data_IF_602580783033
#
_entry.id   IF_602580783033
#
_cell.length_a   1.000
_cell.length_b   1.000
_cell.length_c   1.000
_cell.angle_alpha   90.00
_cell.angle_beta   90.00
_cell.angle_gamma   90.00
#
_symmetry.space_group_name_H-M   'P 1'
#
loop_
_entity.id
_entity.type
_entity.pdbx_description
1 polymer ?
#
# COMPACT_ATOMS: atom_id res chain seq x y z
N UNK A 1 27.80 8.94 -0.82
CA UNK A 1 26.14 8.75 -1.35
C UNK A 1 25.69 9.31 -0.13
N UNK A 2 24.39 10.07 0.71
CA UNK A 2 23.86 10.23 1.70
C UNK A 2 23.16 8.35 1.64
N UNK A 3 23.46 8.70 2.84
CA UNK A 3 22.62 6.89 3.65
C UNK A 3 21.23 7.34 3.82
N UNK A 4 20.00 6.37 3.77
CA UNK A 4 18.83 6.90 4.00
C UNK A 4 18.59 6.79 5.56
N UNK A 5 17.28 7.25 6.04
CA UNK A 5 17.12 7.74 7.50
C UNK A 5 16.84 6.97 8.25
N UNK A 6 16.90 5.34 7.65
CA UNK A 6 16.66 4.37 8.48
C UNK A 6 18.09 3.30 8.18
N UNK A 7 19.48 4.18 7.68
CA UNK A 7 20.39 3.30 7.25
C UNK A 7 20.96 3.16 8.98
N UNK A 8 21.57 1.94 9.04
CA UNK A 8 21.99 1.11 10.74
C UNK A 8 20.20 0.36 11.30
N UNK A 9 19.61 0.59 10.76
CA UNK A 9 18.01 -0.29 11.09
C UNK A 9 17.96 -1.70 10.20
N UNK A 10 17.83 -2.79 11.04
CA UNK A 10 17.99 -4.27 10.82
C UNK A 10 16.69 -4.62 10.89
N UNK A 11 15.90 -5.00 9.62
CA UNK A 11 14.67 -5.71 9.29
C UNK A 11 14.66 -7.18 9.06
N UNK A 12 14.07 -8.14 9.89
CA UNK A 12 13.84 -9.33 9.78
C UNK A 12 12.05 -9.33 9.09
N UNK A 13 12.13 -9.82 7.98
CA UNK A 13 10.78 -10.06 7.56
C UNK A 13 10.72 -11.27 7.21
N UNK A 14 9.62 -12.18 8.01
CA UNK A 14 9.19 -13.19 7.78
C UNK A 14 7.96 -13.23 8.04
N UNK A 15 6.58 -12.04 6.88
CA UNK A 15 5.58 -12.58 6.43
C UNK A 15 5.82 -12.84 4.89
N UNK A 16 4.41 -13.05 4.50
CA UNK A 16 3.82 -13.25 2.90
C UNK A 16 3.29 -12.67 2.41
N UNK A 17 3.07 -12.88 1.00
CA UNK A 17 1.96 -12.31 -0.02
C UNK A 17 2.09 -10.64 0.13
N UNK A 18 0.91 -10.24 0.61
CA UNK A 18 1.71 -8.50 0.11
C UNK A 18 1.95 -7.80 1.34
N UNK A 19 1.13 -7.52 2.44
CA UNK A 19 0.86 -6.60 3.98
C UNK A 19 2.46 -6.04 4.51
N UNK A 20 2.47 -7.24 4.80
CA UNK A 20 3.90 -7.74 4.91
C UNK A 20 5.22 -7.31 4.52
N UNK A 21 5.44 -7.92 3.00
CA UNK A 21 5.96 -7.44 2.30
C UNK A 21 6.27 -5.78 1.63
N UNK A 22 4.69 -5.42 1.57
CA UNK A 22 5.05 -3.97 0.91
C UNK A 22 5.67 -2.99 2.46
N UNK A 23 5.35 -3.58 3.80
CA UNK A 23 6.08 -2.83 4.80
C UNK A 23 7.48 -3.28 5.05
N UNK A 24 8.03 -4.33 4.57
CA UNK A 24 9.20 -4.31 4.74
C UNK A 24 9.98 -3.42 3.18
N UNK A 25 9.71 -3.55 2.29
CA UNK A 25 9.74 -2.87 0.94
C UNK A 25 9.87 -1.15 1.51
N UNK A 26 8.92 -0.85 2.12
CA UNK A 26 9.06 0.99 2.49
C UNK A 26 9.81 0.88 3.44
N UNK A 27 10.35 -0.05 4.11
CA UNK A 27 11.26 0.17 4.90
C UNK A 27 12.98 0.15 4.54
N UNK A 28 12.70 -0.37 3.59
CA UNK A 28 14.04 -1.19 2.83
C UNK A 28 14.47 0.16 1.47
N UNK A 29 13.85 0.61 1.10
CA UNK A 29 13.79 2.25 0.36
C UNK A 29 14.14 3.09 0.81
N UNK A 30 13.70 3.35 1.80
CA UNK A 30 14.37 4.31 3.00
C UNK A 30 15.77 4.00 3.86
N UNK A 31 16.26 2.66 3.13
CA UNK A 31 17.83 2.41 3.83
C UNK A 31 17.78 1.36 5.10
N UNK A 32 16.34 0.90 5.48
CA UNK A 32 16.69 -0.38 6.35
C UNK A 32 17.71 -1.22 5.76
N UNK A 33 18.30 -2.13 6.15
CA UNK A 33 18.90 -3.76 5.97
C UNK A 33 17.40 -5.15 5.88
N UNK A 34 16.74 -5.04 4.69
CA UNK A 34 15.39 -6.07 4.98
C UNK A 34 16.36 -7.63 4.69
N UNK A 35 15.90 -8.53 5.64
CA UNK A 35 15.85 -9.60 5.08
C UNK A 35 14.85 -10.74 5.51
N UNK A 36 14.29 -10.85 4.38
CA UNK A 36 13.79 -11.88 4.04
C UNK A 36 13.49 -12.89 4.42
N UNK A 37 12.79 -13.58 5.08
CA UNK A 37 12.92 -14.84 5.45
C UNK A 37 11.87 -15.76 4.76
N UNK A 38 12.11 -16.77 4.15
CA UNK A 38 11.11 -17.28 3.25
C UNK A 38 11.44 -18.96 3.56
N UNK A 39 10.49 -20.01 3.00
CA UNK A 39 10.46 -21.40 3.27
C UNK A 39 11.60 -21.96 2.18
N UNK A 40 11.88 -22.96 2.62
CA UNK A 40 12.68 -23.61 1.40
C UNK A 40 12.35 -24.12 0.43
N UNK A 41 12.43 -23.93 -0.85
CA UNK A 41 11.94 -24.73 -1.95
C UNK A 41 10.58 -23.68 -2.22
N UNK A 42 9.99 -23.97 -1.78
CA UNK A 42 8.36 -23.10 -1.94
C UNK A 42 8.76 -21.42 -2.19
N UNK A 43 9.48 -20.86 -1.16
CA UNK A 43 9.84 -19.55 -1.66
C UNK A 43 8.34 -18.76 -0.82
N UNK A 44 8.38 -17.30 -1.26
CA UNK A 44 6.86 -16.78 -0.89
C UNK A 44 6.30 -16.87 -2.16
N UNK A 45 4.63 -16.70 -1.84
CA UNK A 45 3.75 -17.55 -3.36
C UNK A 45 3.62 -15.99 -3.98
N UNK A 46 3.97 -14.64 -3.94
CA UNK A 46 4.23 -13.93 -4.65
C UNK A 46 5.02 -14.11 -5.65
N UNK A 47 5.79 -15.01 -5.49
CA UNK A 47 7.41 -14.90 -6.82
C UNK A 47 6.31 -15.55 -7.71
N UNK A 48 5.21 -15.97 -8.05
CA UNK A 48 4.71 -16.65 -9.27
C UNK A 48 3.17 -16.07 -9.09
N UNK A 49 2.83 -15.13 -8.33
CA UNK A 49 1.08 -14.45 -8.02
C UNK A 49 1.03 -13.59 -9.17
N UNK A 50 -0.20 -13.92 -9.68
CA UNK A 50 -0.58 -13.38 -10.99
C UNK A 50 -0.56 -12.56 -11.94
N UNK A 51 0.22 -11.64 -12.54
CA UNK A 51 0.72 -11.68 -13.83
C UNK A 51 2.16 -12.05 -14.22
N UNK A 52 2.55 -12.57 -14.77
CA UNK A 52 4.12 -12.98 -15.24
C UNK A 52 4.45 -12.82 -16.49
N UNK A 53 6.46 -12.53 -16.31
CA UNK A 53 7.03 -12.65 -17.38
C UNK A 53 7.91 -13.57 -17.30
N UNK A 54 8.18 -14.13 -17.84
CA UNK A 54 9.05 -15.90 -17.88
C UNK A 54 9.16 -16.61 -16.72
N UNK A 55 7.96 -17.07 -16.59
CA UNK A 55 7.50 -17.37 -14.97
C UNK A 55 7.49 -16.55 -13.79
N UNK A 56 8.62 -15.09 -13.78
CA UNK A 56 8.12 -14.51 -12.57
C UNK A 56 7.47 -13.45 -12.56
N UNK A 57 6.62 -13.78 -11.00
CA UNK A 57 5.50 -12.89 -10.78
C UNK A 57 5.59 -11.28 -10.70
N UNK A 58 5.10 -10.57 -11.66
CA UNK A 58 5.38 -8.84 -11.80
C UNK A 58 5.18 -8.38 -10.32
N UNK A 59 4.18 -8.35 -9.96
CA UNK A 59 3.67 -8.43 -8.00
C UNK A 59 4.84 -8.29 -7.07
N UNK A 60 6.08 -9.70 -7.08
CA UNK A 60 7.15 -9.87 -6.71
C UNK A 60 8.02 -9.15 -6.75
N UNK A 61 8.46 -8.17 -8.06
CA UNK A 61 9.07 -7.22 -8.55
C UNK A 61 8.70 -5.68 -7.92
N UNK A 62 7.65 -5.67 -7.07
CA UNK A 62 7.18 -4.56 -6.38
C UNK A 62 7.03 -4.63 -4.80
N UNK A 63 6.97 -5.74 -4.39
CA UNK A 63 7.21 -6.45 -3.07
C UNK A 63 8.26 -7.12 -2.71
N UNK A 64 9.61 -7.42 -2.91
CA UNK A 64 10.89 -7.56 -2.94
C UNK A 64 11.74 -6.32 -3.36
N UNK A 65 11.42 -5.29 -3.39
CA UNK A 65 12.67 -4.53 -3.56
C UNK A 65 13.41 -3.92 -2.31
N UNK A 66 15.20 -4.26 -2.72
CA UNK A 66 15.99 -3.90 -1.69
C UNK A 66 16.09 -4.72 -0.62
N UNK A 67 15.49 -6.37 -0.88
CA UNK A 67 15.63 -7.60 0.28
C UNK A 67 16.53 -8.22 -0.18
N UNK A 68 17.32 -8.88 0.89
CA UNK A 68 18.23 -10.07 0.89
C UNK A 68 17.45 -11.35 1.17
N UNK A 69 17.42 -12.24 0.44
CA UNK A 69 16.08 -13.28 0.28
C UNK A 69 17.28 -14.12 1.15
N UNK A 70 16.90 -14.62 2.22
CA UNK A 70 17.22 -16.09 3.03
C UNK A 70 16.13 -17.13 2.64
N UNK A 71 16.20 -18.55 2.95
CA UNK A 71 15.38 -19.59 3.21
C UNK A 71 15.55 -20.58 4.53
N UNK A 72 13.93 -20.71 5.05
CA UNK A 72 14.70 -20.87 6.71
C UNK A 72 13.18 -21.49 6.71
N UNK A 73 13.34 -23.05 7.23
CA UNK A 73 12.19 -24.06 7.74
C UNK A 73 11.59 -23.54 9.62
N UNK A 74 10.87 -22.67 9.72
CA UNK A 74 10.28 -22.46 10.84
C UNK A 74 9.95 -23.77 11.30
N UNK A 75 9.21 -24.88 10.96
CA UNK A 75 8.57 -25.73 10.99
C UNK A 75 10.07 -26.65 12.13
N UNK A 76 10.84 -26.36 11.43
CA UNK A 76 12.02 -27.24 12.31
C UNK A 76 12.90 -26.61 13.61
N UNK A 77 13.38 -27.04 14.76
CA UNK A 77 13.67 -26.76 15.41
C UNK A 77 15.09 -25.90 15.47
N UNK A 78 15.72 -26.71 15.02
CA UNK A 78 17.16 -25.51 14.07
C UNK A 78 17.13 -24.92 12.91
N UNK A 79 15.84 -24.79 12.19
CA UNK A 79 15.30 -23.20 12.04
C UNK A 79 14.54 -22.24 12.62
N UNK A 80 14.07 -22.64 13.89
CA UNK A 80 13.66 -21.38 14.95
C UNK A 80 14.43 -20.99 15.58
N UNK A 81 15.86 -21.66 16.11
CA UNK A 81 17.13 -21.34 16.84
C UNK A 81 17.88 -20.50 15.78
N UNK A 82 18.05 -20.76 14.36
CA UNK A 82 18.79 -20.14 13.95
C UNK A 82 18.02 -18.72 13.28
N UNK A 83 16.54 -18.50 13.53
CA UNK A 83 15.95 -17.26 13.21
C UNK A 83 15.78 -16.71 14.78
N UNK A 84 15.99 -17.32 15.72
CA UNK A 84 16.27 -16.49 17.32
C UNK A 84 17.58 -15.86 17.47
N UNK A 85 18.84 -16.42 16.27
CA UNK A 85 19.82 -15.54 16.79
C UNK A 85 19.83 -14.69 15.21
N UNK A 86 19.13 -14.95 14.30
CA UNK A 86 19.02 -13.33 13.26
C UNK A 86 18.63 -12.46 14.07
N UNK A 87 17.41 -12.56 15.01
CA UNK A 87 16.79 -11.42 16.01
C UNK A 87 17.49 -11.10 16.81
N UNK A 88 18.28 -11.56 16.80
CA UNK A 88 19.88 -11.08 18.28
C UNK A 88 20.72 -9.92 17.51
N UNK A 89 20.50 -9.75 16.11
CA UNK A 89 21.17 -8.45 15.51
C UNK A 89 20.40 -7.88 14.73
N UNK A 90 19.29 -7.67 14.79
CA UNK A 90 18.03 -7.30 14.22
C UNK A 90 17.30 -6.36 14.93
N UNK A 91 16.73 -5.84 14.27
CA UNK A 91 15.88 -4.18 15.08
C UNK A 91 14.54 -3.68 15.25
N UNK A 92 14.23 -5.00 13.84
CA UNK A 92 12.33 -4.83 13.59
C UNK A 92 12.14 -6.43 13.16
N UNK A 93 11.32 -6.95 13.46
CA UNK A 93 10.56 -8.09 12.65
C UNK A 93 9.06 -8.06 12.57
N UNK A 94 8.93 -7.82 10.95
CA UNK A 94 7.58 -8.24 10.59
C UNK A 94 7.00 -9.57 10.38
N UNK A 95 6.02 -9.93 10.77
CA UNK A 95 5.42 -11.58 10.99
C UNK A 95 3.48 -11.07 9.91
N UNK A 96 3.70 -11.69 9.20
CA UNK A 96 1.85 -12.11 8.81
C UNK A 96 0.83 -13.46 8.88
N UNK A 97 1.73 -13.87 9.85
CA UNK A 97 1.00 -15.49 10.08
C UNK A 97 -0.05 -15.56 11.43
N UNK A 98 -0.84 -16.20 11.47
CA UNK A 98 -2.22 -16.70 12.42
C UNK A 98 -1.33 -16.47 13.87
N UNK A 99 -1.95 -16.03 14.95
CA UNK A 99 -1.26 -16.27 16.35
C UNK A 99 -0.61 -17.68 16.02
N UNK A 100 -1.72 -18.31 16.21
CA UNK A 100 -1.20 -20.10 16.60
C UNK A 100 -0.14 -20.73 15.80
N UNK A 101 0.30 -19.96 14.49
CA UNK A 101 1.26 -20.55 13.69
C UNK A 101 2.50 -19.78 14.43
N UNK A 102 2.50 -18.80 14.73
CA UNK A 102 3.53 -17.89 15.37
C UNK A 102 3.88 -18.79 16.90
N UNK A 103 3.05 -18.67 17.77
CA UNK A 103 3.41 -19.99 18.43
C UNK A 103 3.87 -21.29 17.73
N UNK A 104 3.75 -21.95 17.04
CA UNK A 104 4.34 -23.33 16.97
C UNK A 104 5.67 -23.28 16.48
N UNK A 105 6.54 -21.89 16.03
CA UNK A 105 7.04 -21.68 15.60
C UNK A 105 7.96 -20.58 16.96
N UNK A 106 7.54 -20.48 17.70
CA UNK A 106 7.93 -19.83 18.82
C UNK A 106 8.49 -18.30 18.41
N UNK A 107 7.80 -17.90 18.04
CA UNK A 107 8.52 -16.26 17.36
C UNK A 107 6.39 -15.62 17.47
N UNK A 108 6.07 -15.92 18.35
CA UNK A 108 4.98 -14.85 18.61
C UNK A 108 5.37 -13.83 19.73
N UNK A 109 4.69 -13.00 20.17
CA UNK A 109 5.27 -11.68 20.58
C UNK A 109 6.18 -11.85 22.06
N UNK A 110 5.34 -12.87 22.97
CA UNK A 110 5.67 -13.32 24.52
C UNK A 110 7.19 -13.90 24.63
N UNK A 111 7.25 -14.29 23.67
CA UNK A 111 8.86 -15.60 23.52
C UNK A 111 9.62 -14.52 22.70
N UNK A 112 9.40 -13.69 21.72
CA UNK A 112 10.17 -12.75 20.84
C UNK A 112 10.31 -11.88 22.35
N UNK A 113 9.39 -10.76 22.63
CA UNK A 113 10.28 -10.09 23.74
C UNK A 113 10.75 -10.45 25.36
N UNK A 114 10.57 -11.68 25.56
CA UNK A 114 11.27 -12.20 26.34
C UNK A 114 12.83 -12.29 26.20
N UNK A 115 13.16 -13.15 25.05
CA UNK A 115 14.49 -13.39 24.45
C UNK A 115 15.54 -12.40 23.68
N UNK A 116 14.08 -11.01 22.93
CA UNK A 116 15.06 -9.54 22.03
C UNK A 116 14.31 -8.67 23.26
N UNK A 117 14.31 -7.93 24.20
CA UNK A 117 13.93 -7.12 24.78
C UNK A 117 13.48 -5.54 23.92
N UNK A 118 14.62 -5.46 23.33
CA UNK A 118 15.31 -4.52 21.91
C UNK A 118 14.12 -4.53 20.96
N UNK A 119 13.53 -5.76 20.84
CA UNK A 119 13.39 -5.75 19.10
C UNK A 119 11.87 -5.26 19.47
N UNK A 120 11.68 -4.30 18.05
CA UNK A 120 10.06 -3.56 17.73
C UNK A 120 9.77 -4.65 16.97
N UNK A 121 8.33 -5.58 17.34
CA UNK A 121 7.91 -6.79 16.66
C UNK A 121 6.48 -6.00 16.02
N UNK A 122 6.16 -5.99 14.28
CA UNK A 122 4.86 -5.41 13.82
C UNK A 122 4.10 -6.80 13.07
N UNK A 123 3.47 -7.12 13.33
CA UNK A 123 2.59 -8.09 13.35
C UNK A 123 1.19 -7.38 12.01
N UNK A 124 1.57 -8.11 11.59
CA UNK A 124 0.51 -7.86 10.22
C UNK A 124 -0.72 -8.97 10.05
N UNK A 125 -1.99 -9.12 10.33
CA UNK A 125 -3.02 -9.97 10.46
C UNK A 125 -4.47 -9.47 9.93
N UNK A 126 -5.03 -10.70 9.29
CA UNK A 126 -6.56 -10.33 8.64
C UNK A 126 -7.36 -9.58 9.52
N UNK A 127 -7.58 -10.33 10.87
CA UNK A 127 -7.83 -9.55 12.08
C UNK A 127 -7.31 -9.05 13.64
N UNK A 128 -6.07 -9.03 13.69
CA UNK A 128 -5.49 -8.33 14.83
C UNK A 128 -5.38 -9.54 15.87
N UNK A 129 -4.76 -9.15 17.14
CA UNK A 129 -4.64 -10.07 18.04
C UNK A 129 -6.01 -10.06 18.93
N UNK A 130 -6.66 -10.91 19.98
CA UNK A 130 -6.96 -10.80 21.00
C UNK A 130 -8.80 -10.90 20.89
N UNK A 131 -8.79 -10.89 19.52
CA UNK A 131 -10.48 -10.98 18.89
C UNK A 131 -10.72 -12.38 18.46
N UNK A 132 -12.03 -12.49 18.78
CA UNK A 132 -12.69 -13.32 18.45
C UNK A 132 -12.44 -14.63 17.17
N UNK A 133 -11.80 -13.47 16.07
CA UNK A 133 -11.28 -13.61 14.98
C UNK A 133 -9.94 -13.75 14.64
N UNK A 134 -9.45 -13.66 15.65
CA UNK A 134 -7.91 -13.51 15.59
C UNK A 134 -6.87 -14.48 14.90
N UNK A 135 -7.64 -15.88 14.89
CA UNK A 135 -6.75 -16.98 14.47
C UNK A 135 -7.52 -17.23 13.13
N UNK A 136 -8.88 -16.88 12.42
CA UNK A 136 -9.36 -17.21 11.51
C UNK A 136 -8.70 -16.80 10.30
N UNK A 137 -8.64 -17.16 9.10
CA UNK A 137 -8.23 -16.95 7.46
C UNK A 137 -8.53 -15.28 7.30
N UNK A 138 -7.64 -14.64 6.94
CA UNK A 138 -7.81 -13.34 6.45
C UNK A 138 -7.26 -12.72 5.40
N UNK A 139 -7.99 -12.25 4.65
CA UNK A 139 -6.93 -11.60 3.55
C UNK A 139 -7.26 -9.69 2.44
N UNK A 140 -7.33 -9.31 1.82
CA UNK A 140 -7.46 -7.57 2.04
C UNK A 140 -8.53 -8.05 1.25
N UNK A 141 -9.28 -8.82 0.38
CA UNK A 141 -10.44 -9.13 0.35
C UNK A 141 -11.94 -9.03 1.26
N UNK A 142 -11.05 -9.88 2.16
CA UNK A 142 -12.39 -9.65 3.11
C UNK A 142 -12.25 -8.85 4.33
N UNK A 143 -11.12 -7.80 4.36
CA UNK A 143 -11.03 -6.61 5.06
C UNK A 143 -12.03 -5.16 4.52
N UNK A 144 -11.33 -5.64 3.16
CA UNK A 144 -12.39 -4.56 1.99
C UNK A 144 -14.03 -4.67 2.04
N UNK A 145 -14.22 -6.18 2.41
CA UNK A 145 -15.60 -6.10 2.75
C UNK A 145 -16.21 -5.93 4.09
N UNK A 146 -15.38 -6.32 5.31
CA UNK A 146 -15.62 -6.16 6.50
C UNK A 146 -15.49 -4.42 7.00
N UNK A 147 -14.29 -3.87 6.69
CA UNK A 147 -14.02 -1.99 6.59
C UNK A 147 -15.48 -1.37 6.21
N UNK A 148 -16.14 -1.82 5.54
CA UNK A 148 -17.71 -0.78 5.36
C UNK A 148 -17.26 0.10 3.72
N UNK A 149 -15.88 -0.81 3.67
CA UNK A 149 -14.95 0.46 2.20
C UNK A 149 -16.48 -0.30 0.99
N UNK A 150 -16.36 -1.87 0.85
CA UNK A 150 -17.25 -2.17 -0.41
C UNK A 150 -18.42 -1.39 -0.32
N UNK A 151 -19.29 -1.42 0.51
CA UNK A 151 -20.72 -1.13 1.01
C UNK A 151 -20.76 0.15 0.29
N UNK A 152 -19.75 1.13 0.16
CA UNK A 152 -19.95 2.38 -0.11
C UNK A 152 -19.60 3.10 -1.01
N UNK A 153 -18.50 1.77 -1.86
CA UNK A 153 -17.93 2.43 -3.43
C UNK A 153 -18.62 1.20 -4.14
N UNK A 154 -18.85 1.98 -5.26
CA UNK A 154 -19.69 1.36 -6.63
C UNK A 154 -21.24 2.58 -6.73
N UNK A 155 -21.80 1.73 -7.96
CA UNK A 155 -23.23 2.58 -8.17
C UNK A 155 -24.39 2.27 -7.61
N UNK A 156 -25.20 3.20 -7.19
CA UNK A 156 -26.21 3.47 -5.88
C UNK A 156 -26.73 2.17 -6.58
N UNK A 157 -27.30 1.69 -7.91
CA UNK A 157 -28.21 0.50 -7.87
C UNK A 157 -27.33 -0.37 -8.45
N UNK A 158 -26.26 -0.67 -8.23
CA UNK A 158 -24.80 -1.60 -8.68
C UNK A 158 -24.92 -2.54 -7.00
N UNK A 159 -24.22 -3.46 -7.25
CA UNK A 159 -23.63 -4.37 -6.30
C UNK A 159 -22.66 -3.27 -5.38
N UNK A 160 -21.99 -3.95 -4.20
CA UNK A 160 -21.16 -3.54 -3.50
C UNK A 160 -19.42 -3.88 -4.57
N UNK A 161 -19.04 -2.91 -4.31
CA UNK A 161 -17.33 -3.00 -4.97
C UNK A 161 -16.39 -3.10 -4.77
N UNK A 162 -15.54 -3.97 -4.82
CA UNK A 162 -14.14 -4.39 -4.08
C UNK A 162 -12.86 -3.92 -5.42
N UNK A 163 -11.66 -3.44 -5.19
CA UNK A 163 -11.02 -2.92 -5.66
C UNK A 163 -10.18 -4.10 -6.45
N UNK A 164 -9.97 -3.67 -7.69
CA UNK A 164 -9.02 -5.15 -8.74
C UNK A 164 -7.56 -4.64 -8.11
N UNK A 165 -7.03 -4.55 -6.88
CA UNK A 165 -6.25 -4.33 -6.53
C UNK A 165 -5.66 -4.53 -4.64
N UNK A 166 -4.87 -4.98 -4.39
CA UNK A 166 -4.69 -4.75 -2.95
C UNK A 166 -4.60 -3.80 -2.13
N UNK A 167 -5.77 -3.24 -2.01
CA UNK A 167 -6.16 -1.74 -1.27
C UNK A 167 -5.61 -2.17 0.25
N UNK A 168 -6.89 -3.06 0.77
CA UNK A 168 -6.46 -3.43 1.99
C UNK A 168 -5.05 -3.49 3.32
N UNK A 169 -4.32 -4.42 2.08
CA UNK A 169 -3.26 -4.78 2.18
C UNK A 169 -2.15 -3.28 2.17
N UNK A 170 -2.25 -2.59 1.19
CA UNK A 170 -1.72 -1.43 1.04
C UNK A 170 -1.56 -0.70 2.00
N UNK A 171 -3.12 -0.21 2.39
CA UNK A 171 -3.08 0.67 3.61
C UNK A 171 -2.64 0.51 5.16
N UNK A 172 -3.15 -1.31 5.24
CA UNK A 172 -2.42 -1.60 6.19
C UNK A 172 -0.55 -1.93 6.44
N UNK A 173 -0.38 -1.52 5.21
CA UNK A 173 1.48 -1.86 4.80
C UNK A 173 1.84 -0.13 5.26
N UNK A 174 1.18 0.68 5.00
CA UNK A 174 1.34 2.14 5.12
C UNK A 174 1.35 2.55 6.88
N UNK A 175 0.07 1.90 7.45
CA UNK A 175 -0.01 2.03 8.75
C UNK A 175 1.14 1.42 9.72
N UNK A 176 2.01 0.19 9.31
CA UNK A 176 2.90 -0.69 10.07
C UNK A 176 4.04 -0.15 9.64
N UNK A 177 4.10 0.62 8.73
CA UNK A 177 5.06 1.25 8.35
C UNK A 177 5.90 1.91 9.38
N UNK A 178 4.89 3.36 9.34
CA UNK A 178 4.78 4.53 9.77
C UNK A 178 4.99 4.38 11.58
N UNK A 179 4.26 3.04 12.08
CA UNK A 179 4.16 2.76 13.54
C UNK A 179 5.50 2.11 13.54
N UNK A 180 6.00 0.99 12.74
CA UNK A 180 7.20 1.08 12.97
C UNK A 180 8.55 2.02 13.18
N UNK A 181 8.38 3.26 12.40
CA UNK A 181 9.25 4.30 12.99
C UNK A 181 9.36 4.78 14.16
N UNK A 182 7.78 5.35 14.50
CA UNK A 182 7.31 5.52 15.88
C UNK A 182 8.20 4.89 17.13
N UNK A 183 8.09 3.27 16.89
CA UNK A 183 8.34 2.28 17.62
C UNK A 183 9.56 2.62 18.11
N UNK A 184 10.35 2.86 16.54
CA UNK A 184 12.00 2.68 16.70
C UNK A 184 12.13 4.01 17.29
N UNK A 185 11.70 5.13 16.89
CA UNK A 185 11.82 6.26 17.73
C UNK A 185 11.60 6.33 19.14
N UNK A 186 10.18 6.10 19.79
CA UNK A 186 10.48 5.72 21.05
C UNK A 186 11.60 4.83 21.44
N UNK A 187 11.86 3.81 21.42
CA UNK A 187 13.11 3.00 21.64
C UNK A 187 14.37 4.06 21.73
N UNK A 188 14.62 4.69 20.35
CA UNK A 188 16.31 4.78 20.49
C UNK A 188 15.89 6.17 21.12
N UNK A 189 15.44 7.37 21.05
CA UNK A 189 15.23 8.79 21.47
C UNK A 189 14.90 8.96 23.12
N UNK A 190 13.86 8.30 23.16
CA UNK A 190 13.18 7.93 24.61
C UNK A 190 13.72 7.24 25.93
N UNK A 191 14.68 6.09 24.85
CA UNK A 191 15.37 5.25 26.00
C UNK A 191 14.68 3.98 26.54
N UNK A 192 13.05 3.65 25.46
CA UNK A 192 12.82 3.12 25.26
C UNK A 192 12.90 1.51 25.31
N UNK A 193 12.05 -0.17 25.51
CA UNK A 193 12.28 -0.86 24.64
C UNK A 193 11.63 -1.20 23.70
N UNK A 194 11.85 -2.42 23.47
CA UNK A 194 11.21 -3.11 21.60
C UNK A 194 9.67 -3.07 22.37
N UNK A 195 8.65 -2.98 21.30
CA UNK A 195 7.01 -3.28 21.71
C UNK A 195 6.29 -4.20 20.67
N UNK A 196 5.31 -4.62 20.84
CA UNK A 196 4.21 -4.78 19.87
C UNK A 196 3.83 -3.80 19.29
N UNK A 197 3.86 -3.82 17.52
CA UNK A 197 2.83 -3.26 16.50
C UNK A 197 1.68 -4.22 16.13
N UNK A 198 0.26 -4.22 16.69
CA UNK A 198 -0.62 -4.59 16.01
C UNK A 198 -1.31 -4.01 14.62
N UNK A 199 -1.57 -4.64 13.97
CA UNK A 199 -2.06 -4.00 12.72
C UNK A 199 -2.58 -5.09 11.96
N UNK A 200 -4.28 -4.89 12.04
CA UNK A 200 -4.83 -5.99 11.25
C UNK A 200 -5.52 -5.32 9.84
N UNK A 201 -5.95 -5.90 8.64
CA UNK A 201 -6.55 -5.33 7.67
C UNK A 201 -7.72 -4.36 7.19
N UNK A 202 -8.39 -4.83 8.33
CA UNK A 202 -9.58 -3.86 8.51
C UNK A 202 -9.73 -3.06 9.00
N UNK A 203 -8.80 -2.60 10.13
CA UNK A 203 -9.45 -0.63 10.45
C UNK A 203 -8.45 -0.04 9.86
N UNK A 204 -6.93 -0.17 9.32
CA UNK A 204 -6.45 1.22 8.71
C UNK A 204 -7.81 1.65 7.76
N UNK A 205 -8.09 0.70 6.69
CA UNK A 205 -9.23 0.98 5.82
C UNK A 205 -10.24 1.51 6.02
N UNK A 206 -11.19 1.15 7.41
CA UNK A 206 -12.10 1.44 8.00
C UNK A 206 -12.26 2.75 8.16
N UNK A 207 -10.42 3.26 8.87
CA UNK A 207 -10.20 4.37 9.44
C UNK A 207 -10.29 5.53 8.28
N UNK A 208 -10.41 4.73 6.76
CA UNK A 208 -10.47 6.25 5.88
C UNK A 208 -11.78 6.30 5.39
N UNK A 209 -12.44 5.39 6.07
CA UNK A 209 -14.19 5.71 5.54
C UNK A 209 -14.90 6.10 7.13
N UNK A 210 -14.33 6.67 8.03
CA UNK A 210 -14.72 6.90 9.46
C UNK A 210 -15.88 7.68 9.26
N UNK A 211 -16.80 8.45 8.50
CA UNK A 211 -17.17 9.53 8.54
C UNK A 211 -18.57 8.76 7.98
N UNK A 212 -18.39 7.62 7.69
CA UNK A 212 -19.62 6.53 7.74
C UNK A 212 -20.26 6.05 9.12
N UNK A 213 -19.32 6.11 9.50
CA UNK A 213 -19.92 5.23 10.97
C UNK A 213 -20.23 6.54 12.18
N UNK A 214 -19.18 7.22 12.02
CA UNK A 214 -19.91 9.00 12.66
C UNK A 214 -21.76 8.85 11.87
N UNK A 215 -21.61 9.17 10.68
CA UNK A 215 -23.34 9.62 10.14
C UNK A 215 -24.30 8.41 10.85
N UNK A 216 -23.88 7.05 11.03
CA UNK A 216 -24.55 6.13 11.21
C UNK A 216 -24.67 6.89 13.19
N UNK A 217 -23.26 6.50 13.83
CA UNK A 217 -23.59 6.68 15.38
C UNK A 217 -24.25 8.38 15.94
N UNK A 218 -23.87 9.31 15.23
CA UNK A 218 -24.68 10.61 15.28
C UNK A 218 -26.20 11.10 15.03
N UNK A 219 -26.31 10.57 13.59
CA UNK A 219 -27.63 10.37 12.64
C UNK A 219 -28.22 9.72 12.51
N UNK A 220 -27.91 8.65 13.01
CA UNK A 220 -28.90 7.23 12.42
C UNK A 220 -28.86 6.85 10.86
N UNK A 221 -28.04 7.44 9.90
CA UNK A 221 -27.95 7.21 8.76
C UNK A 221 -26.82 5.99 8.19
N UNK A 222 -27.36 5.46 7.59
CA UNK A 222 -26.18 4.22 6.74
C UNK A 222 -26.08 5.11 5.68
N UNK A 223 -24.76 5.46 5.17
CA UNK A 223 -24.33 6.08 4.44
C UNK A 223 -24.13 4.60 2.83
N UNK A 224 -24.81 4.80 1.66
CA UNK A 224 -24.85 4.30 0.40
C UNK A 224 -23.72 4.44 -0.45
N UNK A 225 -24.07 3.36 -1.56
CA UNK A 225 -22.79 3.93 -2.75
C UNK A 225 -23.74 5.28 -3.74
N UNK A 226 -22.91 5.87 -4.19
CA UNK A 226 -22.84 7.37 -4.77
C UNK A 226 -22.37 7.34 -6.18
N UNK A 227 -22.03 5.84 -6.21
CA UNK A 227 -20.79 6.20 -8.21
C UNK A 227 -19.68 7.18 -7.43
N UNK A 228 -19.34 8.55 -8.32
CA UNK A 228 -18.15 9.13 -8.61
C UNK A 228 -18.65 9.97 -7.82
N UNK A 229 -19.88 10.18 -6.83
CA UNK A 229 -20.29 11.81 -5.98
C UNK A 229 -19.77 11.49 -4.84
N UNK A 230 -19.51 12.44 -4.36
CA UNK A 230 -19.55 12.98 -3.07
C UNK A 230 -20.25 13.90 -2.26
N UNK A 231 -20.80 13.81 -1.28
CA UNK A 231 -22.01 14.72 -0.54
C UNK A 231 -21.26 16.06 -0.42
N UNK A 232 -20.71 16.45 -0.21
CA UNK A 232 -19.93 17.26 0.09
C UNK A 232 -19.03 18.02 -1.15
N UNK A 233 -19.47 17.69 -2.07
CA UNK A 233 -19.23 18.63 -3.91
C UNK A 233 -19.82 17.88 -4.94
N UNK A 234 -19.84 19.39 -5.38
CA UNK A 234 -21.03 19.21 -6.84
C UNK A 234 -20.70 20.07 -7.97
N UNK A 235 -19.91 19.75 -9.00
CA UNK A 235 -20.14 19.21 -9.45
C UNK A 235 -18.89 18.02 -9.11
N UNK A 236 -18.61 16.97 -8.87
CA UNK A 236 -17.90 16.17 -8.44
C UNK A 236 -18.26 14.56 -9.37
N UNK A 237 -17.71 14.17 -10.33
CA UNK A 237 -17.89 12.81 -10.93
C UNK A 237 -17.08 12.86 -12.09
N UNK A 238 -16.94 11.31 -12.87
CA UNK A 238 -16.39 11.27 -14.33
C UNK A 238 -17.00 11.59 -15.20
N UNK A 239 -16.92 12.12 -16.17
CA UNK A 239 -17.56 12.31 -17.87
C UNK A 239 -17.20 12.07 -18.68
N UNK A 240 -17.69 11.62 -19.79
CA UNK A 240 -17.09 10.56 -21.00
C UNK A 240 -17.40 11.41 -21.73
N UNK A 241 -16.28 11.46 -22.69
CA UNK A 241 -15.74 12.22 -24.05
C UNK A 241 -16.36 11.87 -25.34
N UNK A 242 -16.30 12.49 -26.48
CA UNK A 242 -16.69 11.97 -27.46
C UNK A 242 -15.57 11.08 -28.38
N UNK A 243 -14.81 10.90 -27.77
CA UNK A 243 -13.64 10.28 -28.25
C UNK A 243 -13.20 8.90 -27.38
N UNK A 244 -14.20 8.84 -26.32
CA UNK A 244 -14.58 7.63 -25.76
C UNK A 244 -13.26 7.41 -24.45
N UNK A 245 -13.44 8.69 -24.08
CA UNK A 245 -12.30 8.80 -22.61
C UNK A 245 -13.06 9.51 -21.74
N UNK A 246 -12.27 9.64 -20.71
CA UNK A 246 -12.67 9.83 -19.62
C UNK A 246 -12.09 10.97 -18.65
N UNK A 247 -12.66 11.85 -18.28
CA UNK A 247 -12.28 12.92 -17.31
C UNK A 247 -12.52 12.94 -16.00
N UNK A 248 -12.57 13.65 -15.17
CA UNK A 248 -13.06 13.80 -13.65
C UNK A 248 -12.91 15.43 -13.42
N UNK A 249 -14.13 15.79 -12.87
CA UNK A 249 -13.65 17.33 -12.15
C UNK A 249 -13.70 17.14 -10.68
N UNK A 250 -13.93 17.59 -9.64
CA UNK A 250 -13.54 17.94 -8.52
C UNK A 250 -14.31 19.65 -8.12
N UNK A 251 -15.01 19.89 -7.76
CA UNK A 251 -15.29 21.63 -7.75
C UNK A 251 -15.96 21.81 -5.79
N UNK A 252 -15.04 21.40 -4.82
CA UNK A 252 -15.02 21.61 -3.38
C UNK A 252 -15.60 22.90 -2.75
N UNK A 253 -15.56 23.90 -3.79
CA UNK A 253 -15.70 25.45 -3.58
C UNK A 253 -16.46 26.09 -4.28
N UNK A 254 -17.70 27.10 -4.18
CA UNK A 254 -18.23 27.41 -5.01
C UNK A 254 -17.39 28.34 -6.00
N UNK A 255 -16.18 29.22 -5.49
CA UNK A 255 -15.63 29.58 -6.25
C UNK A 255 -15.08 28.73 -7.52
N UNK A 256 -14.67 27.40 -7.85
CA UNK A 256 -14.60 26.73 -8.67
C UNK A 256 -15.83 26.00 -9.38
N UNK A 257 -17.01 25.94 -8.57
CA UNK A 257 -18.40 25.51 -9.54
C UNK A 257 -18.70 26.57 -10.26
N UNK A 258 -18.48 27.98 -9.82
CA UNK A 258 -18.79 29.10 -10.64
C UNK A 258 -17.79 29.22 -12.28
N UNK A 259 -16.52 28.26 -11.80
CA UNK A 259 -15.87 28.20 -13.30
C UNK A 259 -15.73 27.71 -13.99
N UNK A 260 -16.37 26.53 -13.15
CA UNK A 260 -16.97 25.20 -13.86
C UNK A 260 -18.22 25.58 -15.18
N UNK A 261 -19.02 26.50 -14.80
CA UNK A 261 -20.77 26.63 -15.27
C UNK A 261 -20.20 27.58 -16.23
N UNK A 262 -19.31 28.48 -16.09
CA UNK A 262 -18.66 29.62 -17.31
C UNK A 262 -18.07 28.81 -18.34
N UNK A 263 -16.97 27.44 -17.94
CA UNK A 263 -16.52 27.15 -19.22
C UNK A 263 -17.67 25.50 -19.77
N UNK A 264 -18.39 25.41 -18.89
CA UNK A 264 -19.61 24.63 -20.21
C UNK A 264 -20.09 25.77 -20.81
N UNK A 265 -20.39 27.06 -20.87
CA UNK A 265 -21.39 27.87 -21.35
C UNK A 265 -22.71 28.06 -20.48
N UNK A 266 -22.47 28.13 -19.48
CA UNK A 266 -23.73 28.32 -18.60
C UNK A 266 -23.07 29.60 -17.71
N UNK A 267 -22.92 30.52 -17.91
CA UNK A 267 -22.30 31.44 -17.14
C UNK A 267 -23.54 32.40 -16.08
N UNK A 268 -24.71 31.88 -16.69
CA UNK A 268 -26.07 32.15 -15.61
C UNK A 268 -26.04 31.30 -14.72
N UNK A 269 -25.87 30.08 -14.40
CA UNK A 269 -25.79 29.61 -13.15
C UNK A 269 -24.49 30.08 -12.34
N UNK A 270 -23.65 30.59 -12.19
CA UNK A 270 -22.82 31.08 -11.46
C UNK A 270 -23.07 32.48 -10.77
N UNK A 271 -24.22 32.51 -11.26
CA UNK A 271 -24.81 34.27 -10.63
C UNK A 271 -26.36 33.66 -10.03
N UNK A 272 -26.62 32.58 -10.18
CA UNK A 272 -27.77 31.38 -9.49
C UNK A 272 -27.55 30.80 -8.34
N UNK A 273 -28.19 31.84 -6.79
CA UNK A 273 -27.77 30.68 -5.69
C UNK A 273 -27.73 29.47 -5.46
N UNK A 274 -28.85 29.11 -6.45
CA UNK A 274 -29.59 27.61 -6.14
C UNK A 274 -28.14 26.51 -6.68
N UNK A 275 -27.09 26.83 -7.75
CA UNK A 275 -26.45 26.29 -7.92
C UNK A 275 -24.84 26.90 -7.23
N UNK A 276 -24.96 28.13 -6.67
CA UNK A 276 -23.65 28.75 -6.16
C UNK A 276 -23.66 28.07 -4.64
N UNK A 277 -25.08 28.29 -3.55
CA UNK A 277 -24.56 27.44 -2.14
C UNK A 277 -24.44 26.14 -2.31
N UNK A 278 -23.43 25.68 -1.22
CA UNK A 278 -23.36 24.67 -1.33
C UNK A 278 -23.93 23.52 -0.96
N UNK A 279 -25.15 23.60 -0.30
CA UNK A 279 -26.21 23.27 0.46
C UNK A 279 -27.08 23.05 -0.97
N UNK A 280 -27.59 23.86 -1.19
CA UNK A 280 -28.53 23.45 -2.49
C UNK A 280 -28.31 22.90 -4.02
N UNK A 281 -26.78 23.47 -4.17
CA UNK A 281 -25.96 22.51 -4.97
C UNK A 281 -25.95 21.23 -5.00
N UNK A 282 -25.76 20.33 -3.97
CA UNK A 282 -25.70 19.32 -3.59
C UNK A 282 -27.18 18.88 -3.53
N UNK A 283 -28.57 19.12 -3.31
CA UNK A 283 -29.33 19.02 -4.04
C UNK A 283 -29.71 18.71 -5.44
N UNK A 284 -29.11 19.51 -6.32
CA UNK A 284 -28.89 19.48 -7.62
C UNK A 284 -27.95 19.14 -8.44
N UNK A 285 -26.90 18.16 -7.22
CA UNK A 285 -25.95 17.18 -8.16
C UNK A 285 -25.71 16.40 -9.18
N UNK A 286 -27.31 15.68 -9.49
CA UNK A 286 -27.80 14.97 -10.98
C UNK A 286 -27.94 16.34 -12.22
N UNK A 287 -28.84 16.97 -11.79
CA UNK A 287 -28.52 18.34 -12.93
C UNK A 287 -27.76 18.65 -12.99
N UNK A 288 -26.53 19.42 -12.10
CA UNK A 288 -25.06 19.77 -12.22
C UNK A 288 -24.39 19.00 -13.28
N UNK A 289 -24.50 17.29 -12.87
CA UNK A 289 -23.68 16.48 -13.32
C UNK A 289 -23.94 16.62 -15.28
N UNK A 290 -25.34 16.13 -15.55
CA UNK A 290 -26.22 16.26 -16.96
C UNK A 290 -25.81 17.50 -17.45
N UNK A 291 -26.02 18.54 -16.88
CA UNK A 291 -25.28 19.79 -17.85
C UNK A 291 -23.58 19.76 -18.18
N UNK A 292 -22.53 19.20 -17.07
CA UNK A 292 -21.06 19.05 -17.22
C UNK A 292 -21.25 17.60 -18.34
N UNK A 293 -22.11 16.50 -18.14
CA UNK A 293 -21.76 15.33 -18.97
C UNK A 293 -22.31 15.60 -20.71
N UNK A 294 -23.14 17.11 -20.91
CA UNK A 294 -23.47 17.02 -22.33
C UNK A 294 -22.27 17.62 -22.85
N UNK A 295 -22.02 18.60 -22.38
CA UNK A 295 -21.26 19.73 -23.10
C UNK A 295 -19.41 18.98 -23.00
N UNK A 296 -19.29 17.83 -22.06
CA UNK A 296 -18.30 17.07 -22.37
C UNK A 296 -18.45 16.17 -23.53
N UNK A 297 -19.56 15.89 -23.41
CA UNK A 297 -19.51 14.33 -24.99
C UNK A 297 -19.76 15.18 -26.16
N UNK A 298 -19.59 16.38 -26.51
CA UNK A 298 -19.50 17.09 -27.41
C UNK A 298 -17.63 17.16 -27.81
N UNK A 299 -17.19 16.86 -27.15
CA UNK A 299 -15.54 17.71 -26.85
C UNK A 299 -14.74 16.00 -26.93
N UNK A 300 -13.52 16.08 -27.57
CA UNK A 300 -12.52 15.31 -27.25
C UNK A 300 -11.82 15.31 -25.56
N UNK A 301 -11.35 14.64 -25.51
CA UNK A 301 -10.42 14.81 -24.03
C UNK A 301 -9.67 15.95 -24.15
N UNK A 302 -8.65 16.03 -25.05
CA UNK A 302 -7.74 17.58 -24.96
C UNK A 302 -8.52 18.55 -25.22
N UNK A 303 -9.45 18.72 -26.20
CA UNK A 303 -10.27 19.96 -26.07
C UNK A 303 -10.96 20.56 -24.67
N UNK A 304 -11.71 19.22 -24.16
CA UNK A 304 -12.48 19.53 -23.02
C UNK A 304 -11.45 19.67 -22.32
N UNK A 305 -10.05 19.02 -21.50
CA UNK A 305 -9.20 19.72 -20.79
C UNK A 305 -8.32 21.04 -21.09
N UNK A 306 -8.33 21.20 -22.40
CA UNK A 306 -7.78 22.94 -22.46
C UNK A 306 -8.56 23.54 -22.27
N UNK A 307 -10.31 23.80 -22.47
CA UNK A 307 -10.79 24.63 -22.37
C UNK A 307 -10.70 24.67 -20.42
N UNK A 308 -11.12 23.40 -19.91
CA UNK A 308 -11.36 23.62 -18.26
C UNK A 308 -9.49 24.14 -17.42
N UNK A 309 -8.35 23.86 -18.20
CA UNK A 309 -7.51 24.56 -18.04
C UNK A 309 -7.46 26.01 -18.04
N UNK A 310 -8.02 26.54 -19.20
CA UNK A 310 -7.93 28.01 -19.79
C UNK A 310 -8.76 28.58 -18.42
N UNK A 311 -10.06 27.83 -17.75
CA UNK A 311 -10.92 28.45 -17.01
C UNK A 311 -10.31 27.96 -15.28
N UNK A 312 -9.19 27.60 -15.34
CA UNK A 312 -8.91 27.51 -13.61
C UNK A 312 -9.36 26.40 -13.22
N UNK A 313 -9.98 25.01 -14.16
CA UNK A 313 -11.29 24.34 -13.46
C UNK A 313 -9.82 23.31 -12.86
N UNK A 314 -10.52 22.57 -11.77
CA UNK A 314 -9.77 21.20 -10.98
C UNK A 314 -10.31 19.92 -12.02
N UNK A 315 -10.04 19.60 -13.15
CA UNK A 315 -9.91 18.56 -13.51
C UNK A 315 -8.66 18.11 -14.05
N UNK A 316 -8.98 16.82 -14.20
CA UNK A 316 -7.29 15.84 -14.51
C UNK A 316 -8.46 14.68 -15.73
N UNK A 317 -7.37 14.18 -16.56
CA UNK A 317 -7.90 13.19 -17.76
C UNK A 317 -7.80 11.60 -16.46
N UNK A 318 -8.48 10.70 -16.85
CA UNK A 318 -8.55 9.24 -16.18
C UNK A 318 -7.63 8.50 -16.84
N UNK A 319 -6.72 8.36 -16.50
CA UNK A 319 -5.29 7.80 -17.04
C UNK A 319 -5.37 6.43 -16.68
N UNK A 320 -5.18 5.33 -18.12
CA UNK A 320 -4.43 3.95 -18.35
C UNK A 320 -3.27 4.38 -17.45
N UNK A 321 -2.32 2.77 -17.83
CA UNK A 321 -1.24 2.33 -17.47
C UNK A 321 -0.28 3.16 -18.54
N UNK A 322 -0.43 3.53 -19.74
CA UNK A 322 0.46 3.91 -20.89
C UNK A 322 0.15 5.58 -20.66
N UNK A 323 -0.83 6.19 -20.23
CA UNK A 323 -0.73 7.26 -20.12
C UNK A 323 -0.07 7.92 -18.84
N UNK A 324 -0.23 7.11 -17.86
CA UNK A 324 0.42 7.81 -16.63
C UNK A 324 1.80 7.71 -16.64
N UNK A 325 2.30 6.52 -17.39
CA UNK A 325 3.48 6.53 -17.92
C UNK A 325 4.03 7.44 -18.63
N UNK A 326 2.89 7.91 -19.51
CA UNK A 326 3.81 9.36 -20.88
C UNK A 326 3.43 10.52 -19.84
N UNK A 327 3.00 10.41 -19.15
CA UNK A 327 2.85 11.90 -18.27
C UNK A 327 4.01 12.98 -18.28
N UNK A 328 4.51 13.86 -18.71
CA UNK A 328 5.24 15.18 -19.10
C UNK A 328 5.66 15.26 -17.35
N UNK A 329 4.65 15.51 -16.75
CA UNK A 329 4.39 15.80 -15.34
C UNK A 329 5.20 15.06 -14.58
N UNK A 330 4.23 13.79 -14.38
CA UNK A 330 5.04 12.44 -13.55
C UNK A 330 6.09 12.39 -13.84
N UNK A 331 6.69 12.63 -15.16
CA UNK A 331 8.20 12.15 -15.72
C UNK A 331 8.92 13.40 -15.20
N UNK A 332 8.87 14.59 -15.22
CA UNK A 332 9.61 15.26 -14.65
C UNK A 332 9.83 15.73 -13.48
N UNK A 333 9.05 14.93 -12.35
CA UNK A 333 9.29 14.61 -10.99
C UNK A 333 9.77 13.18 -10.67
N UNK A 334 10.08 12.66 -11.87
CA UNK A 334 10.75 11.02 -11.39
C UNK A 334 10.15 10.10 -10.71
N UNK A 335 8.58 10.09 -10.97
CA UNK A 335 7.94 9.19 -10.47
C UNK A 335 7.95 8.17 -10.63
N UNK A 336 8.43 7.48 -11.53
CA UNK A 336 9.03 6.59 -11.66
C UNK A 336 10.06 6.58 -12.60
N UNK A 337 10.67 5.03 -12.53
CA UNK A 337 12.84 4.87 -12.41
C UNK A 337 12.42 3.69 -13.27
N UNK A 338 14.12 3.32 -13.96
CA UNK A 338 14.36 2.38 -14.58
C UNK A 338 15.35 1.56 -14.09
N UNK A 339 14.79 0.35 -13.48
CA UNK A 339 16.12 -0.55 -12.90
C UNK A 339 16.20 -1.51 -13.54
N UNK A 340 17.32 -2.15 -13.62
CA UNK A 340 18.28 -3.39 -14.37
C UNK A 340 18.00 -4.80 -13.60
N UNK A 341 16.98 -5.37 -13.61
CA UNK A 341 16.48 -6.97 -13.37
C UNK A 341 17.51 -8.15 -13.94
N UNK A 342 18.32 -8.68 -12.82
CA UNK A 342 19.05 -9.60 -13.71
C UNK A 342 18.16 -10.99 -14.35
N UNK A 343 16.66 -11.19 -14.10
CA UNK A 343 15.98 -12.09 -14.39
C UNK A 343 15.11 -11.43 -15.55
N UNK A 344 14.65 -10.37 -15.43
CA UNK A 344 13.62 -9.80 -17.02
C UNK A 344 13.84 -8.18 -17.61
N UNK A 345 15.37 -7.72 -16.96
CA UNK A 345 16.17 -7.11 -17.86
C UNK A 345 15.40 -5.53 -17.74
N UNK A 346 15.75 -4.41 -18.44
CA UNK A 346 15.41 -3.07 -18.17
C UNK A 346 13.79 -2.98 -17.46
N UNK A 347 13.24 -2.77 -16.10
CA UNK A 347 11.83 -2.41 -15.68
C UNK A 347 11.61 -1.21 -15.52
N UNK A 348 10.45 -0.14 -15.51
CA UNK A 348 9.98 0.67 -15.24
C UNK A 348 9.39 0.70 -13.97
N UNK A 349 9.79 0.67 -12.98
CA UNK A 349 8.99 1.12 -11.72
C UNK A 349 8.58 2.41 -10.95
N UNK A 350 7.35 2.34 -10.11
CA UNK A 350 7.44 3.85 -9.17
C UNK A 350 8.70 3.94 -8.31
N UNK A 351 9.53 4.98 -8.12
CA UNK A 351 9.84 5.53 -7.24
C UNK A 351 9.04 5.51 -5.64
N UNK A 352 10.31 5.67 -5.01
CA UNK A 352 9.92 5.65 -3.57
C UNK A 352 8.99 7.08 -3.33
N UNK A 353 7.72 7.00 -2.86
CA UNK A 353 6.40 8.03 -2.99
C UNK A 353 7.06 9.22 -2.03
N UNK A 354 7.55 8.82 -1.20
CA UNK A 354 8.09 10.23 -0.26
C UNK A 354 8.96 10.78 -0.99
N UNK A 355 9.95 11.88 -1.14
CA UNK A 355 11.01 12.72 -1.44
C UNK A 355 11.14 13.73 -0.42
N UNK A 356 12.30 13.03 0.16
CA UNK A 356 13.13 13.33 1.08
C UNK A 356 14.38 14.41 0.88
N UNK A 357 14.71 15.32 0.92
CA UNK A 357 15.41 16.11 0.36
C UNK A 357 17.16 15.96 0.49
N UNK A 358 16.66 15.99 2.05
CA UNK A 358 18.54 15.16 2.71
C UNK A 358 18.73 13.33 2.53
N UNK A 359 17.87 12.71 2.73
CA UNK A 359 18.02 11.43 2.78
C UNK A 359 16.64 10.30 1.73
N UNK A 360 17.12 10.73 0.67
CA UNK A 360 15.83 10.05 -0.72
C UNK A 360 16.15 8.81 -0.50
N UNK A 361 14.93 8.13 -0.54
CA UNK A 361 14.43 6.92 -0.86
C UNK A 361 15.43 6.26 -1.81
N UNK A 362 15.38 5.12 -2.41
CA UNK A 362 15.94 4.42 -3.41
C UNK A 362 15.74 3.04 -3.90
N UNK A 363 15.71 2.47 -4.78
CA UNK A 363 15.67 1.34 -5.43
C UNK A 363 17.01 0.50 -6.33
N UNK A 364 17.45 -0.60 -5.06
CA UNK A 364 19.25 -0.64 -5.37
C UNK A 364 18.50 -1.93 -6.29
N UNK A 365 17.68 -3.03 -6.58
CA UNK A 365 16.85 -4.21 -6.90
C UNK A 365 15.47 -4.41 -6.71
N UNK A 366 15.41 -4.77 -7.87
CA UNK A 366 13.61 -5.14 -7.54
C UNK A 366 13.29 -6.99 -7.22
N UNK A 367 14.70 -6.94 -6.19
CA UNK A 367 14.49 -8.76 -5.39
C UNK A 367 15.46 -9.58 -6.19
N UNK A 368 15.41 -11.11 -5.78
CA UNK A 368 16.58 -11.59 -5.33
C UNK A 368 16.02 -13.13 -5.77
N UNK A 369 16.77 -13.94 -6.18
CA UNK A 369 15.94 -15.51 -6.58
C UNK A 369 16.30 -16.09 -4.95
N UNK A 370 15.56 -16.98 -4.93
CA UNK A 370 14.98 -17.67 -3.54
C UNK A 370 16.57 -17.86 -3.28
N UNK A 371 17.01 -17.76 -1.51
CA UNK A 371 17.92 -18.28 -0.74
C UNK A 371 19.04 -17.60 -1.41
N UNK A 372 19.16 -16.36 -1.96
CA UNK A 372 20.44 -15.99 -2.40
C UNK A 372 21.33 -15.74 -1.75
N UNK A 373 20.75 -15.21 -0.66
CA UNK A 373 22.00 -14.71 0.56
C UNK A 373 21.85 -15.41 1.72
N UNK A 374 21.55 -16.50 1.77
CA UNK A 374 21.56 -17.33 2.91
C UNK A 374 22.97 -17.45 3.44
N UNK A 375 23.92 -17.82 2.38
CA UNK A 375 25.61 -18.01 2.70
C UNK A 375 25.95 -16.10 3.37
N UNK A 376 25.90 -14.92 2.98
CA UNK A 376 26.02 -13.91 3.10
C UNK A 376 25.64 -13.35 4.96
N UNK A 377 24.21 -13.86 4.88
CA UNK A 377 23.21 -13.76 5.89
C UNK A 377 23.68 -15.18 6.87
N UNK A 378 23.66 -16.26 6.92
CA UNK A 378 23.80 -16.80 7.75
C UNK A 378 25.38 -17.08 7.99
N UNK A 379 26.18 -17.09 7.04
CA UNK A 379 27.86 -17.25 7.06
C UNK A 379 28.50 -16.26 7.77
N UNK A 380 28.27 -15.19 6.79
CA UNK A 380 29.07 -13.82 7.15
C UNK A 380 28.49 -13.17 8.25
N UNK A 381 27.29 -13.00 8.69
CA UNK A 381 26.84 -11.73 9.47
C UNK A 381 26.37 -12.48 10.89
N UNK A 382 25.78 -14.16 10.84
CA UNK A 382 26.02 -15.08 11.70
C UNK A 382 26.92 -16.17 12.36
N UNK A 383 28.36 -15.66 11.41
CA UNK A 383 29.18 -16.66 11.27
C UNK A 383 29.03 -18.11 11.42
N UNK A 384 27.88 -18.59 11.15
CA UNK A 384 28.25 -19.90 10.48
C UNK A 384 29.35 -20.72 9.56
N UNK A 385 29.85 -21.71 9.96
CA UNK A 385 31.04 -22.36 8.95
C UNK A 385 30.33 -22.67 7.71
N UNK A 386 30.75 -22.77 6.45
CA UNK A 386 30.48 -23.57 5.35
C UNK A 386 29.78 -25.25 5.72
N UNK A 387 30.48 -25.87 6.84
CA UNK A 387 29.98 -27.44 6.90
C UNK A 387 29.28 -27.14 7.63
N UNK A 388 28.52 -26.17 8.30
CA UNK A 388 27.43 -26.46 9.38
C UNK A 388 26.55 -25.98 8.14
N UNK A 389 26.52 -24.92 6.84
CA UNK A 389 25.21 -24.03 6.22
C UNK A 389 25.24 -25.61 5.30
N UNK A 390 26.46 -26.10 5.26
CA UNK A 390 26.15 -27.48 3.88
C UNK A 390 25.18 -28.39 5.07
N UNK A 391 25.34 -29.01 6.37
CA UNK A 391 24.61 -29.70 6.51
C UNK A 391 22.86 -29.51 7.38
N UNK A 392 22.85 -27.96 6.96
CA UNK A 392 21.36 -27.15 7.40
C UNK A 392 21.14 -27.82 5.72
N UNK A 393 21.68 -27.38 4.61
CA UNK A 393 20.98 -27.44 3.27
C UNK A 393 20.19 -28.81 3.05
N UNK A 394 21.70 -29.79 3.34
CA UNK A 394 21.35 -31.20 3.23
C UNK A 394 19.95 -31.65 4.09
N UNK A 395 19.74 -30.70 5.43
CA UNK A 395 18.61 -31.31 6.21
C UNK A 395 17.49 -30.49 5.73
N UNK A 396 16.97 -29.50 4.74
CA UNK A 396 16.39 -28.94 4.39
C UNK A 396 15.92 -27.63 5.34
N UNK A 397 16.77 -27.31 6.25
CA UNK A 397 16.55 -26.16 7.14
C UNK A 397 16.52 -24.89 6.19
N UNK A 398 17.56 -24.76 5.64
CA UNK A 398 17.77 -23.47 4.89
C UNK A 398 18.02 -23.79 3.51
#
# INVERSE_FOLDING_TARGET
>A
MAEGPLAGVRVVEAATLAAGPMAGTALGEFGAEVIKVEAPGAGDPMRTWGRRREGVGLAWKSVSRNKRCVTLDLRQPEGQELFHRLLEVSDVLVVGNRPSALERWTIDYETVHARHPHLVMCHISGYGRGGPKSDRPGYGTLAEAMSGFAHVVGQPDGPPTLPPFMLADGVASLAATYAVVMALYHRDVHGGTGQLIDVNLVEPLARLIETSTLAFDQLGEIPGRVGNRLDASAPRNAYRTADDRWLAISSASPAIAKRVYRAIDRPELAEDPDYVDPVRRQERAREVDELVQKWVAERTLDDAMAAFEAADVTAAPVYDAAQLLGDEHLRARGTFVTVDDPELGPMTVQAPVAVLTETPGRIQHLGRTLGADNDAVFGELLGLSADHLRDLREKGVV
#
